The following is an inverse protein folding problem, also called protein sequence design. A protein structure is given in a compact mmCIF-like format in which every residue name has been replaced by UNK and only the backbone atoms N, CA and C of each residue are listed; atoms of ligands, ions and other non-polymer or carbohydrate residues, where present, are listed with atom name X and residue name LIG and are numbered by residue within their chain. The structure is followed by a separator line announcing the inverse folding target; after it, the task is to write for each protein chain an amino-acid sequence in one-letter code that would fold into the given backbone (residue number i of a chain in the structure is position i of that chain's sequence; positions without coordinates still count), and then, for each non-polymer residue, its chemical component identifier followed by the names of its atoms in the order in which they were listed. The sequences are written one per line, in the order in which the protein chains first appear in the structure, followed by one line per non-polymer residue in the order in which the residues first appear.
data_IF_802702984651
#
_entry.id   IF_802702984651
#
_cell.length_a   1.000
_cell.length_b   1.000
_cell.length_c   1.000
_cell.angle_alpha   90.00
_cell.angle_beta   90.00
_cell.angle_gamma   90.00
#
_symmetry.space_group_name_H-M   'P 1'
#
loop_
_entity.id
_entity.type
_entity.pdbx_description
1 polymer ?
#
# COMPACT_ATOMS: atom_id res chain seq x y z
N UNK A 1 10.34 -11.17 -15.72
CA UNK A 1 9.52 -9.60 -15.03
C UNK A 1 9.69 -10.24 -13.62
N UNK A 2 10.96 -9.34 -13.38
CA UNK A 2 11.09 -8.45 -11.80
C UNK A 2 9.68 -7.97 -11.31
N UNK A 3 8.65 -8.43 -10.67
CA UNK A 3 7.62 -8.26 -9.95
C UNK A 3 7.66 -6.66 -9.47
N UNK A 4 6.83 -5.97 -9.71
CA UNK A 4 7.07 -4.31 -9.21
C UNK A 4 6.81 -3.99 -7.66
N UNK A 5 7.54 -5.08 -6.82
CA UNK A 5 7.06 -5.26 -5.62
C UNK A 5 8.21 -4.79 -4.85
N UNK A 6 9.15 -4.42 -5.61
CA UNK A 6 10.49 -4.14 -4.47
C UNK A 6 10.84 -2.94 -4.12
N UNK A 7 9.78 -1.89 -3.86
CA UNK A 7 9.64 -0.77 -3.21
C UNK A 7 9.70 -1.18 -1.40
N UNK A 8 9.08 -2.12 -1.13
CA UNK A 8 8.69 -2.07 0.39
C UNK A 8 8.94 -3.63 0.60
N UNK A 9 10.09 -3.48 1.53
CA UNK A 9 10.39 -4.47 2.57
C UNK A 9 9.36 -5.09 2.99
N UNK A 10 9.32 -6.34 2.80
CA UNK A 10 8.14 -6.99 3.35
C UNK A 10 7.74 -7.79 2.57
N UNK A 11 7.65 -8.84 2.08
CA UNK A 11 6.42 -9.62 1.41
C UNK A 11 5.64 -10.66 2.22
N UNK A 12 4.91 -10.72 2.17
CA UNK A 12 4.04 -11.98 2.65
C UNK A 12 4.22 -13.40 2.01
N UNK A 13 5.15 -14.86 2.39
CA UNK A 13 5.07 -15.63 1.35
C UNK A 13 3.98 -16.20 1.41
N UNK A 14 3.88 -17.31 -0.27
CA UNK A 14 3.20 -17.87 -0.04
C UNK A 14 2.33 -18.90 0.92
N UNK A 15 3.13 -19.52 1.15
CA UNK A 15 2.28 -20.91 2.58
C UNK A 15 2.04 -20.17 3.37
N UNK A 16 2.65 -18.64 4.00
CA UNK A 16 2.12 -17.83 4.97
C UNK A 16 0.60 -17.13 4.29
N UNK A 17 1.00 -16.50 3.49
CA UNK A 17 -0.89 -16.01 2.75
C UNK A 17 -1.49 -17.23 3.22
N UNK A 18 -1.36 -18.43 2.53
CA UNK A 18 -2.29 -19.48 2.58
C UNK A 18 -3.15 -19.83 4.04
N UNK A 19 -1.43 -20.05 5.00
CA UNK A 19 -2.20 -20.53 6.39
C UNK A 19 -2.95 -19.30 6.88
N UNK A 20 -2.70 -17.98 6.54
CA UNK A 20 -3.53 -16.68 6.69
C UNK A 20 -5.00 -17.03 6.03
N UNK A 21 -4.69 -16.46 5.13
CA UNK A 21 -6.12 -17.39 4.67
C UNK A 21 -6.89 -18.49 5.17
N UNK A 22 -6.87 -19.51 5.61
CA UNK A 22 -7.62 -20.53 5.66
C UNK A 22 -8.07 -20.51 7.48
N UNK A 23 -7.10 -18.98 8.42
CA UNK A 23 -7.35 -19.17 9.49
C UNK A 23 -8.53 -17.60 9.41
N UNK A 24 -8.17 -16.70 8.77
CA UNK A 24 -9.14 -15.51 8.20
C UNK A 24 -10.40 -16.52 7.50
N UNK A 25 -10.56 -17.23 7.00
CA UNK A 25 -12.20 -18.04 6.81
C UNK A 25 -12.84 -18.42 7.77
N UNK A 26 -11.73 -19.67 8.64
CA UNK A 26 -12.74 -20.03 10.01
C UNK A 26 -13.25 -18.71 10.86
N UNK A 27 -12.76 -17.54 10.91
CA UNK A 27 -13.19 -16.65 11.87
C UNK A 27 -13.89 -16.29 11.45
N UNK A 28 -14.25 -15.44 10.74
CA UNK A 28 -15.06 -14.51 9.73
C UNK A 28 -16.43 -14.39 9.92
N UNK A 29 -16.75 -15.86 10.31
CA UNK A 29 -18.67 -16.09 10.83
C UNK A 29 -18.24 -15.81 12.45
N UNK A 30 -17.20 -15.93 13.35
CA UNK A 30 -16.82 -15.50 14.61
C UNK A 30 -17.15 -13.85 14.65
N UNK A 31 -16.13 -13.18 14.08
CA UNK A 31 -16.00 -12.19 14.09
C UNK A 31 -16.76 -11.21 13.15
N UNK A 32 -16.99 -9.91 13.56
CA UNK A 32 -17.46 -8.72 12.39
C UNK A 32 -16.93 -7.67 11.93
N UNK A 33 -15.83 -7.36 12.47
CA UNK A 33 -14.71 -6.56 11.70
C UNK A 33 -13.15 -7.39 12.11
N UNK A 34 -12.44 -6.98 11.04
CA UNK A 34 -10.77 -7.20 10.96
C UNK A 34 -10.24 -6.15 10.99
N UNK A 35 -9.32 -6.17 11.51
CA UNK A 35 -8.47 -5.20 11.69
C UNK A 35 -7.65 -4.48 11.82
N UNK A 36 -6.42 -4.63 10.40
CA UNK A 36 -5.15 -4.54 9.64
C UNK A 36 -4.32 -3.53 10.63
N UNK A 37 -3.81 -3.27 11.09
CA UNK A 37 -2.53 -2.14 11.65
C UNK A 37 -1.80 -2.54 10.91
N UNK A 38 -0.78 -1.71 10.36
CA UNK A 38 0.38 -1.91 9.62
C UNK A 38 0.37 -2.83 8.37
N UNK A 39 -0.86 -2.13 7.39
CA UNK A 39 -1.41 -3.09 6.56
C UNK A 39 -0.60 -2.85 4.91
N UNK A 40 0.35 -2.32 5.44
CA UNK A 40 1.64 -2.11 4.28
C UNK A 40 0.66 -2.31 3.05
N UNK A 41 1.15 -3.32 1.82
CA UNK A 41 0.95 -3.62 0.52
C UNK A 41 -0.63 -4.06 0.68
N UNK A 42 -1.62 -4.28 1.83
CA UNK A 42 -2.82 -4.83 1.75
C UNK A 42 -2.70 -6.06 1.33
N UNK A 43 -1.78 -7.38 1.27
CA UNK A 43 -1.97 -8.58 1.38
C UNK A 43 -2.49 -9.37 1.95
N UNK A 44 -2.78 -8.94 3.13
CA UNK A 44 -3.71 -9.68 4.32
C UNK A 44 -4.80 -9.20 3.88
N UNK A 45 -5.29 -7.88 3.59
CA UNK A 45 -7.18 -8.01 3.60
C UNK A 45 -7.03 -8.13 2.08
N UNK A 46 -6.42 -8.13 1.14
CA UNK A 46 -6.65 -8.98 -0.01
C UNK A 46 -7.14 -10.52 0.03
N UNK A 47 -5.91 -11.53 0.91
CA UNK A 47 -6.59 -12.75 1.34
C UNK A 47 -7.54 -13.21 1.79
N UNK A 48 -7.95 -11.79 3.04
CA UNK A 48 -9.31 -12.02 3.86
C UNK A 48 -10.51 -11.88 2.75
N UNK A 49 -10.31 -10.69 2.02
CA UNK A 49 -11.97 -10.72 0.83
C UNK A 49 -11.79 -12.14 -0.16
N UNK A 50 -10.81 -12.64 -0.72
CA UNK A 50 -10.44 -13.47 -1.28
C UNK A 50 -11.15 -15.33 -0.26
N UNK A 51 -10.94 -15.11 0.83
CA UNK A 51 -11.39 -16.04 1.94
C UNK A 51 -12.84 -15.52 2.18
N UNK A 52 -13.61 -14.15 1.68
CA UNK A 52 -15.03 -13.63 1.83
C UNK A 52 -15.34 -13.47 2.76
N UNK A 53 -14.38 -12.42 3.32
CA UNK A 53 -14.40 -10.97 4.14
C UNK A 53 -15.12 -9.90 3.20
N UNK A 54 -16.47 -9.41 3.65
CA UNK A 54 -17.01 -8.16 3.04
C UNK A 54 -15.71 -7.14 3.09
N UNK A 55 -15.48 -6.24 2.30
CA UNK A 55 -14.72 -4.91 2.41
C UNK A 55 -14.76 -4.30 3.72
N UNK A 56 -16.40 -3.91 3.73
CA UNK A 56 -17.23 -3.03 4.74
C UNK A 56 -16.86 -3.78 6.11
N UNK A 57 -16.44 -4.86 5.99
CA UNK A 57 -15.73 -5.36 7.64
C UNK A 57 -14.46 -4.96 7.82
N UNK A 58 -13.96 -4.81 6.78
CA UNK A 58 -12.07 -4.43 7.12
C UNK A 58 -11.73 -3.35 6.97
N UNK A 59 -11.01 -2.89 8.39
CA UNK A 59 -10.36 -1.56 8.71
C UNK A 59 -8.70 -1.91 8.58
N UNK A 60 -7.97 -0.85 8.05
CA UNK A 60 -6.60 -0.95 7.73
C UNK A 60 -6.40 0.62 8.23
N UNK A 61 -4.77 0.42 8.39
CA UNK A 61 -4.00 1.62 8.91
C UNK A 61 -2.63 1.49 8.72
N UNK A 62 -1.96 2.46 8.21
CA UNK A 62 -0.60 2.42 8.17
C UNK A 62 -0.37 3.83 8.42
N UNK A 63 0.95 4.14 8.35
CA UNK A 63 1.36 5.70 8.35
C UNK A 63 2.22 5.81 7.26
N UNK A 64 2.92 4.93 6.19
CA UNK A 64 3.56 5.28 5.16
C UNK A 64 2.62 5.80 3.62
N UNK A 65 2.94 6.36 3.30
CA UNK A 65 2.67 7.47 1.90
C UNK A 65 1.82 6.22 0.83
N UNK A 66 2.82 5.29 0.70
CA UNK A 66 2.56 4.22 -0.23
C UNK A 66 1.10 3.54 0.28
N UNK A 67 1.06 3.29 1.25
CA UNK A 67 -0.60 2.55 1.91
C UNK A 67 -1.58 3.48 2.28
N UNK A 68 -1.31 4.55 1.80
CA UNK A 68 -2.29 5.95 2.37
C UNK A 68 -2.33 6.12 0.63
N UNK A 69 -2.19 6.07 0.10
CA UNK A 69 -2.21 6.24 -1.73
C UNK A 69 -3.49 5.17 -1.63
N UNK A 70 -3.01 4.17 -1.41
CA UNK A 70 -3.84 3.24 -1.71
C UNK A 70 -4.70 2.83 -0.99
N UNK A 71 -5.14 3.16 0.27
CA UNK A 71 -5.83 2.95 1.56
C UNK A 71 -6.90 3.92 0.97
N UNK A 72 -6.54 5.50 0.39
CA UNK A 72 -7.55 6.44 0.18
C UNK A 72 -8.44 5.85 -1.08
N UNK A 73 -7.43 5.33 -2.23
CA UNK A 73 -8.36 4.65 -3.44
C UNK A 73 -9.18 3.71 -2.76
N UNK A 74 -8.75 2.82 -1.68
CA UNK A 74 -9.85 1.94 -1.76
C UNK A 74 -11.11 2.06 -1.00
N UNK A 75 -10.81 2.80 0.15
CA UNK A 75 -11.77 3.27 0.56
C UNK A 75 -13.01 4.48 0.34
N UNK A 76 -12.39 5.08 -0.97
CA UNK A 76 -12.67 6.32 -1.59
C UNK A 76 -12.51 7.13 -1.10
N UNK A 77 -12.15 7.62 -0.56
CA UNK A 77 -11.37 8.71 -0.41
C UNK A 77 -10.57 9.88 -1.53
N UNK A 78 -10.79 10.81 -1.48
CA UNK A 78 -10.06 11.61 -2.53
C UNK A 78 -8.66 11.64 -2.37
N UNK A 79 -8.03 11.63 -3.59
CA UNK A 79 -6.11 11.57 -3.35
C UNK A 79 -5.88 12.79 -2.84
N UNK A 80 -6.27 13.82 -3.19
CA UNK A 80 -5.86 15.41 -2.42
C UNK A 80 -6.14 15.84 -1.32
N UNK A 81 -6.90 14.82 -0.42
CA UNK A 81 -6.80 14.88 1.07
C UNK A 81 -5.63 14.65 1.76
N UNK A 82 -4.34 13.87 0.78
CA UNK A 82 -3.36 13.67 1.29
C UNK A 82 -2.09 14.90 1.25
N UNK A 83 -2.12 15.83 0.79
CA UNK A 83 -1.70 16.78 0.38
C UNK A 83 -0.03 16.44 0.43
N UNK A 84 -0.07 15.90 -0.69
CA UNK A 84 1.48 15.04 -1.32
C UNK A 84 2.68 16.41 -1.32
N UNK A 85 3.70 16.83 -0.94
CA UNK A 85 4.92 17.74 -1.19
C UNK A 85 5.86 17.15 -1.58
N UNK A 86 6.47 16.89 -2.97
CA UNK A 86 7.73 16.50 -2.95
C UNK A 86 9.13 17.48 -3.42
N UNK A 87 10.26 17.60 -2.32
CA UNK A 87 11.26 18.22 -2.54
C UNK A 87 12.22 17.14 -3.50
N UNK A 88 12.63 17.47 -4.55
CA UNK A 88 13.52 16.42 -5.45
C UNK A 88 14.84 16.93 -5.71
N UNK A 89 15.46 15.79 -5.05
CA UNK A 89 16.94 16.27 -5.14
C UNK A 89 17.28 17.05 -6.65
N UNK A 90 18.67 17.55 -6.87
CA UNK A 90 18.69 18.39 -8.05
C UNK A 90 18.96 17.65 -9.09
N UNK A 91 19.61 16.46 -9.19
CA UNK A 91 19.48 15.12 -10.10
C UNK A 91 18.22 14.47 -10.31
N UNK A 92 17.23 14.51 -9.87
CA UNK A 92 15.89 14.37 -10.19
C UNK A 92 14.81 15.62 -10.89
N UNK A 93 15.31 16.59 -10.47
CA UNK A 93 14.51 17.74 -10.48
C UNK A 93 13.80 17.70 -11.71
N UNK A 94 14.04 17.69 -12.96
CA UNK A 94 14.15 17.67 -14.22
C UNK A 94 12.94 16.21 -14.96
N UNK A 95 12.89 15.54 -13.78
CA UNK A 95 12.19 14.13 -13.81
C UNK A 95 10.98 14.37 -13.22
N UNK A 96 10.56 15.19 -11.80
CA UNK A 96 10.09 14.86 -11.06
C UNK A 96 9.10 16.37 -10.84
N UNK A 97 9.79 17.53 -11.45
CA UNK A 97 8.81 18.87 -11.29
C UNK A 97 7.40 18.94 -12.82
N UNK A 98 7.57 18.35 -13.54
CA UNK A 98 6.31 17.82 -14.12
C UNK A 98 5.18 17.04 -13.61
N UNK A 99 5.26 16.26 -12.52
CA UNK A 99 4.16 15.75 -12.23
C UNK A 99 3.67 16.82 -10.99
N UNK A 100 2.04 16.53 -10.83
CA UNK A 100 1.07 16.99 -10.01
C UNK A 100 0.48 16.66 -9.26
N UNK A 101 0.91 15.33 -8.68
CA UNK A 101 0.74 14.48 -7.66
C UNK A 101 -0.95 14.34 -7.14
N UNK A 102 -1.11 14.71 -8.16
CA UNK A 102 -2.74 14.51 -8.18
C UNK A 102 -3.45 12.60 -8.86
N UNK A 103 -2.27 12.50 -9.11
CA UNK A 103 -2.94 10.92 -9.33
C UNK A 103 -2.02 9.90 -8.42
N UNK A 104 -2.78 8.65 -8.51
CA UNK A 104 -1.80 7.38 -7.67
C UNK A 104 -0.58 7.03 -8.06
N UNK A 105 -0.58 7.31 -9.53
CA UNK A 105 0.46 6.66 -10.55
C UNK A 105 1.30 7.61 -10.51
N UNK A 106 1.34 8.96 -10.50
CA UNK A 106 2.13 10.20 -10.08
C UNK A 106 2.77 10.00 -8.52
N UNK A 107 2.15 10.00 -7.44
CA UNK A 107 2.75 9.86 -6.19
C UNK A 107 3.24 8.25 -6.22
N UNK A 108 3.22 7.14 -6.55
CA UNK A 108 3.72 5.59 -6.62
C UNK A 108 5.16 6.06 -7.23
N UNK A 109 4.82 6.52 -8.12
CA UNK A 109 6.00 6.96 -9.13
C UNK A 109 7.41 7.38 -8.62
N UNK A 110 6.82 8.35 -8.15
CA UNK A 110 8.00 9.77 -7.30
C UNK A 110 8.49 9.36 -6.06
N UNK A 111 7.71 8.03 -5.01
CA UNK A 111 8.34 7.18 -4.18
C UNK A 111 9.32 6.37 -4.59
N UNK A 112 8.53 5.58 -5.96
CA UNK A 112 9.97 4.32 -6.39
C UNK A 112 10.74 4.97 -7.04
N UNK A 113 11.36 6.34 -7.70
CA UNK A 113 12.42 6.70 -7.83
C UNK A 113 13.14 6.93 -6.93
N UNK A 114 12.84 7.95 -6.12
CA UNK A 114 13.31 8.70 -5.00
C UNK A 114 13.80 7.49 -3.87
N UNK A 115 13.09 6.09 -3.61
CA UNK A 115 13.47 5.01 -2.49
C UNK A 115 14.68 4.80 -3.78
N UNK A 116 14.74 4.42 -5.44
CA UNK A 116 15.74 3.89 -5.77
C UNK A 116 16.97 4.68 -5.76
N UNK A 117 16.99 6.07 -6.03
CA UNK A 117 18.06 6.96 -5.92
C UNK A 117 19.02 7.53 -4.46
N UNK A 118 18.11 6.88 -3.55
CA UNK A 118 18.44 6.83 -2.06
C UNK A 118 18.86 5.47 -1.68
N UNK A 119 18.93 4.32 -2.58
CA UNK A 119 19.58 3.41 -2.06
C UNK A 119 20.73 3.07 -3.21
N UNK A 120 20.56 3.99 -4.29
CA UNK A 120 22.02 3.88 -5.10
C UNK A 120 23.30 3.72 -4.63
N UNK A 121 23.91 2.62 -4.79
CA UNK A 121 24.69 2.56 -4.03
C UNK A 121 25.40 1.22 -5.14
N UNK A 122 24.99 1.21 -6.30
CA UNK A 122 25.64 0.06 -7.03
C UNK A 122 25.19 0.74 -8.59
N UNK A 123 25.58 0.02 -9.77
CA UNK A 123 25.66 0.40 -11.09
C UNK A 123 24.10 0.34 -11.79
N UNK A 124 23.75 -1.20 -10.52
CA UNK A 124 22.36 -1.45 -10.95
C UNK A 124 21.19 -0.74 -10.32
N UNK A 125 21.50 -0.03 -9.59
CA UNK A 125 20.65 1.33 -8.97
C UNK A 125 20.56 2.43 -9.90
N UNK A 126 21.78 2.75 -10.14
CA UNK A 126 22.19 4.28 -11.23
C UNK A 126 20.97 3.28 -12.30
N UNK A 127 21.43 2.21 -13.44
CA UNK A 127 20.61 1.96 -14.27
C UNK A 127 18.73 1.77 -14.01
N UNK A 128 18.41 1.53 -12.99
CA UNK A 128 17.13 1.41 -12.48
C UNK A 128 16.54 3.13 -12.57
N UNK A 129 17.35 3.84 -11.71
CA UNK A 129 16.81 5.47 -11.74
C UNK A 129 17.01 5.53 -13.27
N UNK A 130 18.19 5.58 -13.87
CA UNK A 130 17.75 6.21 -15.38
C UNK A 130 16.82 5.56 -16.52
N UNK A 131 16.28 4.09 -15.95
CA UNK A 131 15.25 3.40 -16.52
C UNK A 131 13.89 4.04 -16.33
N UNK A 132 13.65 4.34 -15.20
CA UNK A 132 12.49 5.06 -14.22
C UNK A 132 12.53 6.54 -14.82
N UNK A 133 13.57 7.35 -15.05
CA UNK A 133 13.66 8.51 -15.56
C UNK A 133 13.20 8.83 -17.67
N UNK A 134 13.43 7.53 -18.18
CA UNK A 134 13.39 7.66 -19.67
C UNK A 134 11.96 7.39 -20.09
N UNK A 135 11.55 6.56 -18.83
CA UNK A 135 9.90 5.69 -19.15
C UNK A 135 8.91 6.09 -18.32
N UNK A 136 9.07 7.15 -17.93
CA UNK A 136 8.51 8.29 -16.78
C UNK A 136 6.76 8.02 -16.78
N UNK A 137 6.45 8.39 -17.85
CA UNK A 137 4.78 8.37 -18.14
C UNK A 137 4.05 6.85 -17.98
N UNK A 138 5.18 5.51 -18.89
CA UNK A 138 4.59 4.93 -19.21
C UNK A 138 4.60 3.89 -17.45
N UNK A 139 5.23 4.37 -16.70
CA UNK A 139 5.75 4.05 -14.94
C UNK A 139 4.93 4.12 -14.43
N UNK A 140 4.25 5.71 -14.30
CA UNK A 140 2.91 6.90 -13.92
C UNK A 140 1.99 5.71 -14.35
N UNK A 141 1.66 5.18 -15.44
CA UNK A 141 0.29 4.75 -16.41
C UNK A 141 0.38 3.48 -15.37
N UNK A 142 1.11 2.48 -15.50
CA UNK A 142 1.25 1.56 -14.66
C UNK A 142 1.37 1.31 -13.28
N UNK A 143 1.27 2.17 -12.72
CA UNK A 143 1.42 1.95 -11.37
C UNK A 143 -0.47 2.64 -11.30
N UNK A 144 -0.66 3.94 -11.64
CA UNK A 144 -1.84 4.12 -11.85
C UNK A 144 -2.58 2.67 -11.82
N UNK A 145 -2.72 2.27 -12.80
CA UNK A 145 -3.69 1.24 -13.13
C UNK A 145 -3.78 0.18 -11.96
N UNK A 146 -2.38 -0.23 -11.15
CA UNK A 146 -2.28 -1.17 -10.48
C UNK A 146 -2.68 -0.74 -9.30
N UNK A 147 -2.78 0.34 -9.04
CA UNK A 147 -3.13 0.80 -8.01
C UNK A 147 -4.79 0.54 -7.76
N UNK A 148 -5.16 1.35 -9.06
CA UNK A 148 -7.07 1.63 -9.14
C UNK A 148 -6.95 -0.23 -9.10
N UNK A 149 -6.28 -1.13 -9.86
CA UNK A 149 -6.80 -2.68 -9.83
C UNK A 149 -7.03 -3.34 -8.39
N UNK A 150 -5.82 -2.50 -7.28
CA UNK A 150 -6.23 -3.28 -6.05
C UNK A 150 -7.29 -2.65 -5.44
N UNK A 151 -7.30 -1.01 -5.43
CA UNK A 151 -8.23 -0.31 -4.84
C UNK A 151 -9.99 -1.18 -5.09
N UNK A 152 -10.14 -1.72 -6.29
CA UNK A 152 -11.27 -2.22 -6.72
C UNK A 152 -11.58 -3.20 -5.80
N UNK A 153 -10.26 -4.43 -6.00
CA UNK A 153 -10.37 -5.21 -5.28
C UNK A 153 -11.35 -5.11 -3.54
N UNK A 154 -10.76 -3.96 -2.89
CA UNK A 154 -10.63 -3.70 -1.89
C UNK A 154 -11.71 -2.68 -1.50
N UNK A 155 -12.54 -2.45 -2.27
CA UNK A 155 -13.88 -1.18 -2.62
C UNK A 155 -14.80 -1.26 -1.61
N UNK A 156 -14.77 -0.69 -0.85
CA UNK A 156 -15.67 -0.20 0.47
C UNK A 156 -14.66 -0.60 1.89
N UNK A 157 -13.69 -0.85 2.10
CA UNK A 157 -12.54 -1.23 3.14
C UNK A 157 -12.56 0.46 3.87
N UNK A 158 -12.34 0.52 4.73
CA UNK A 158 -12.17 1.84 5.92
C UNK A 158 -10.84 1.97 5.96
N UNK A 159 -10.06 2.71 5.91
CA UNK A 159 -8.94 3.22 6.05
C UNK A 159 -8.00 4.64 6.29
N UNK A 160 -7.31 4.62 7.53
CA UNK A 160 -6.91 5.42 8.64
C UNK A 160 -4.99 5.50 8.20
N UNK A 161 -4.69 6.65 8.00
CA UNK A 161 -3.19 7.14 8.44
C UNK A 161 -3.09 6.82 9.85
N UNK A 162 -3.13 6.13 10.48
CA UNK A 162 -2.92 5.76 11.79
C UNK A 162 -1.62 5.07 12.06
N UNK A 163 -0.95 5.12 13.70
CA UNK A 163 0.08 4.07 13.91
C UNK A 163 -0.83 3.44 14.38
N UNK A 164 0.31 1.97 14.19
CA UNK A 164 -0.57 0.57 14.61
C UNK A 164 -0.91 0.49 16.11
N UNK A 165 -0.03 1.17 17.12
CA UNK A 165 -0.98 1.16 18.28
C UNK A 165 -1.71 1.93 18.52
N UNK A 166 -1.94 2.63 18.11
CA UNK A 166 -3.27 3.89 17.96
C UNK A 166 -4.51 3.01 17.53
N UNK A 167 -4.31 2.69 16.19
CA UNK A 167 -5.59 1.64 16.03
C UNK A 167 -5.76 0.47 16.61
N UNK A 168 -4.65 -0.66 17.18
CA UNK A 168 -5.00 -1.65 18.17
C UNK A 168 -5.88 -0.85 19.15
N UNK A 169 -5.85 0.11 19.70
CA UNK A 169 -6.06 0.75 21.15
C UNK A 169 -7.99 0.59 21.10
N UNK A 170 -8.30 1.69 19.62
CA UNK A 170 -9.84 1.66 19.18
C UNK A 170 -10.31 0.42 19.02
N UNK A 171 -9.61 -0.64 18.48
CA UNK A 171 -9.89 -2.12 18.41
C UNK A 171 -10.10 -2.97 20.03
N UNK A 172 -9.56 -2.85 20.69
CA UNK A 172 -8.64 -3.64 22.14
C UNK A 172 -10.15 -3.93 22.54
N UNK A 173 -11.25 -2.82 22.90
CA UNK A 173 -12.15 -3.20 23.85
C UNK A 173 -13.30 -4.17 23.27
N UNK A 174 -13.38 -4.38 21.62
CA UNK A 174 -14.15 -4.42 20.93
C UNK A 174 -14.08 -6.50 20.55
N UNK A 175 -15.38 -6.99 21.49
CA UNK A 175 -14.95 -8.63 21.26
C UNK A 175 -15.34 -9.04 20.03
N UNK A 176 -16.27 -8.09 19.09
CA UNK A 176 -16.33 -8.38 18.04
C UNK A 176 -15.23 -8.26 16.70
N UNK A 177 -14.48 -8.00 17.26
CA UNK A 177 -13.39 -7.50 16.22
C UNK A 177 -12.13 -8.48 16.49
N UNK A 178 -11.42 -8.57 15.15
CA UNK A 178 -10.08 -9.66 15.20
C UNK A 178 -9.35 -8.85 14.72
N UNK A 179 -8.86 -8.59 15.66
CA UNK A 179 -6.77 -7.75 15.01
C UNK A 179 -5.82 -8.48 14.47
N UNK A 180 -5.77 -8.26 13.31
CA UNK A 180 -4.05 -9.02 12.62
C UNK A 180 -3.15 -8.28 12.78
N UNK A 181 -1.81 -8.27 13.23
CA UNK A 181 -0.92 -7.42 13.50
C UNK A 181 0.24 -8.25 12.64
N UNK A 182 1.21 -7.90 12.04
CA UNK A 182 2.05 -8.04 10.96
C UNK A 182 2.84 -6.99 10.86
N UNK A 183 3.55 -6.68 12.33
CA UNK A 183 5.01 -5.67 11.94
C UNK A 183 5.64 -5.66 11.21
N UNK A 184 6.51 -4.68 10.79
CA UNK A 184 7.84 -5.18 9.57
C UNK A 184 8.94 -5.23 10.55
N UNK A 185 9.52 -6.42 10.06
CA UNK A 185 10.26 -6.72 10.58
C UNK A 185 11.67 -6.19 10.84
#
# INVERSE_FOLDING_TARGET
MQEAGAIFLGNTPGPARSYMGGLLAAMRKRYKRLVIPACGKFAIAEVAVNVGWSPERIECSDVSLFSSVLGYLASGKPLSALHVTVTPPPSLADTLSPLTYESAGEVLYALKLLAAAHHSKTYWDELLVRELSRHRDKHVEDLDNQAHALAGRLSGMSYEPLDMWDHMAQARDDPKALTYVNPPG
#
